data_IF_662842136678
#
_entry.id   IF_662842136678
#
_cell.length_a   1.000
_cell.length_b   1.000
_cell.length_c   1.000
_cell.angle_alpha   90.00
_cell.angle_beta   90.00
_cell.angle_gamma   90.00
#
_symmetry.space_group_name_H-M   'P 1'
#
loop_
_entity.id
_entity.type
_entity.pdbx_description
1 polymer ?
#
# COMPACT_ATOMS: atom_id res chain seq x y z
N UNK A 1 2.41 -12.37 -26.50
CA UNK A 1 3.21 -11.64 -24.99
C UNK A 1 1.87 -10.53 -24.11
N UNK A 2 1.68 -10.99 -22.90
CA UNK A 2 0.51 -10.46 -22.37
C UNK A 2 1.56 -9.20 -21.50
N UNK A 3 1.44 -8.02 -21.30
CA UNK A 3 2.18 -7.07 -20.58
C UNK A 3 1.96 -7.46 -18.80
N UNK A 4 2.32 -7.71 -17.70
CA UNK A 4 2.21 -8.00 -16.32
C UNK A 4 2.57 -6.62 -15.65
N UNK A 5 1.92 -6.32 -14.80
CA UNK A 5 1.76 -4.91 -13.63
C UNK A 5 1.61 -5.56 -12.68
N UNK A 6 2.66 -5.06 -11.85
CA UNK A 6 2.93 -5.50 -10.21
C UNK A 6 2.63 -4.11 -9.63
N UNK A 7 0.99 -3.72 -8.91
CA UNK A 7 0.72 -2.83 -8.65
C UNK A 7 0.35 -3.11 -7.16
N UNK A 8 1.19 -2.15 -6.50
CA UNK A 8 1.06 -2.07 -4.56
C UNK A 8 0.74 -0.55 -3.75
N UNK A 9 0.41 -0.80 -2.90
CA UNK A 9 0.44 0.18 -1.85
C UNK A 9 1.34 -0.29 -0.45
N UNK A 10 2.26 0.80 0.00
CA UNK A 10 3.04 0.54 1.27
C UNK A 10 3.60 2.20 1.90
N UNK A 11 2.49 1.76 3.05
CA UNK A 11 3.04 2.66 4.16
C UNK A 11 4.09 2.39 4.99
N UNK A 12 4.53 1.48 5.01
CA UNK A 12 5.82 1.32 5.86
C UNK A 12 6.80 0.16 5.22
N UNK A 13 6.59 0.42 3.92
CA UNK A 13 7.51 0.07 3.04
C UNK A 13 7.72 -1.60 3.32
N UNK A 14 7.28 -2.45 3.74
CA UNK A 14 7.16 -4.21 3.55
C UNK A 14 6.58 -4.53 2.51
N UNK A 15 5.28 -4.23 1.83
CA UNK A 15 4.59 -4.59 0.76
C UNK A 15 5.80 -4.12 -0.22
N UNK A 16 6.35 -2.81 -0.68
CA UNK A 16 7.20 -2.46 -1.60
C UNK A 16 8.57 -3.27 -1.70
N UNK A 17 9.29 -3.84 -0.39
CA UNK A 17 10.16 -4.74 -0.95
C UNK A 17 9.50 -6.23 -1.35
N UNK A 18 8.81 -6.38 -1.28
CA UNK A 18 8.10 -7.91 -1.72
C UNK A 18 7.55 -7.49 -3.38
N UNK A 19 6.92 -6.24 -3.66
CA UNK A 19 6.75 -5.97 -4.68
C UNK A 19 7.58 -5.52 -6.01
N UNK A 20 8.87 -5.19 -5.19
CA UNK A 20 10.34 -4.90 -6.35
C UNK A 20 10.39 -6.49 -6.64
N UNK A 21 10.55 -7.26 -5.75
CA UNK A 21 10.99 -8.91 -5.88
C UNK A 21 10.22 -9.92 -6.78
N UNK A 22 9.18 -9.49 -6.78
CA UNK A 22 7.64 -10.01 -7.50
C UNK A 22 7.54 -9.40 -9.09
N UNK A 23 7.72 -8.29 -9.02
CA UNK A 23 8.51 -7.75 -10.68
C UNK A 23 9.93 -8.30 -11.38
N UNK A 24 10.76 -8.33 -10.40
CA UNK A 24 12.22 -8.73 -10.95
C UNK A 24 12.14 -10.34 -11.59
N UNK A 25 11.00 -11.12 -10.55
CA UNK A 25 10.77 -12.53 -10.96
C UNK A 25 9.93 -12.88 -12.10
N UNK A 26 9.41 -12.21 -12.45
CA UNK A 26 8.05 -11.89 -13.41
C UNK A 26 8.47 -11.42 -14.61
N UNK A 27 9.50 -10.30 -14.58
CA UNK A 27 10.04 -9.49 -15.68
C UNK A 27 8.59 -8.68 -15.07
N UNK A 28 8.14 -8.17 -15.03
CA UNK A 28 6.84 -7.28 -14.33
C UNK A 28 6.84 -5.79 -14.24
N UNK A 29 6.14 -5.17 -14.81
CA UNK A 29 6.46 -3.20 -14.63
C UNK A 29 6.54 -3.73 -13.13
N UNK A 30 6.39 -2.38 -12.68
CA UNK A 30 6.08 -1.96 -11.10
C UNK A 30 5.60 -0.50 -10.68
N UNK A 31 4.95 -1.07 -10.42
CA UNK A 31 3.80 0.49 -10.18
C UNK A 31 3.02 0.89 -8.65
N UNK A 32 3.66 2.06 -8.02
CA UNK A 32 3.30 1.84 -6.46
C UNK A 32 1.99 2.84 -6.50
N UNK A 33 0.88 2.59 -6.10
CA UNK A 33 -0.18 3.32 -5.48
C UNK A 33 0.10 4.34 -4.04
N UNK A 34 0.09 5.56 -5.01
CA UNK A 34 0.37 6.50 -4.00
C UNK A 34 -1.31 6.62 -3.51
N UNK A 35 -1.10 7.25 -1.87
CA UNK A 35 -1.83 7.98 -1.35
C UNK A 35 -1.94 9.37 -1.56
N UNK A 36 -2.93 10.10 -1.57
CA UNK A 36 -3.20 11.34 -1.87
C UNK A 36 -2.46 12.30 -0.68
N UNK A 37 -3.09 11.69 0.38
CA UNK A 37 -2.04 11.92 1.42
C UNK A 37 -0.91 11.18 2.11
N UNK A 38 0.07 11.06 2.06
CA UNK A 38 1.05 10.46 3.06
C UNK A 38 0.45 9.90 4.52
N UNK A 39 0.77 8.56 4.65
CA UNK A 39 0.48 8.12 5.85
C UNK A 39 1.37 8.95 7.34
N UNK A 40 1.28 9.19 8.09
CA UNK A 40 2.10 9.79 9.36
C UNK A 40 1.84 8.35 10.20
N UNK A 41 2.63 7.79 10.78
CA UNK A 41 2.72 6.93 11.93
C UNK A 41 1.61 7.18 12.96
N UNK A 42 0.84 8.28 13.36
CA UNK A 42 -0.54 8.01 13.78
C UNK A 42 -1.31 8.25 13.03
N UNK A 43 -1.24 7.96 11.87
CA UNK A 43 -2.40 7.62 10.87
C UNK A 43 -2.52 5.81 10.87
N UNK A 44 -1.51 5.41 11.11
CA UNK A 44 -1.37 3.96 11.32
C UNK A 44 -1.38 3.39 12.21
N UNK A 45 -1.55 3.73 13.70
CA UNK A 45 -1.72 3.54 15.66
C UNK A 45 -3.39 2.62 15.43
N UNK A 46 -2.84 1.61 14.94
CA UNK A 46 -4.46 0.25 14.91
C UNK A 46 -4.85 0.42 16.30
N UNK A 47 -4.01 1.14 17.39
CA UNK A 47 -4.81 1.03 18.93
C UNK A 47 -5.69 1.97 19.33
N UNK A 48 -5.57 3.03 18.27
CA UNK A 48 -6.05 4.49 18.66
C UNK A 48 -7.20 4.29 17.26
N UNK A 49 -8.95 3.96 17.75
CA UNK A 49 -9.98 4.08 17.20
C UNK A 49 -10.32 5.46 15.88
N UNK A 50 -9.47 5.86 15.97
CA UNK A 50 -9.43 7.51 15.25
C UNK A 50 -8.42 7.99 14.78
N UNK A 51 -7.57 6.61 14.59
CA UNK A 51 -6.32 7.09 13.25
C UNK A 51 -7.11 6.78 12.32
N UNK A 52 -6.81 7.15 11.25
CA UNK A 52 -6.49 7.22 9.68
C UNK A 52 -7.06 5.50 9.40
N UNK A 53 -6.06 5.33 9.57
CA UNK A 53 -6.19 3.32 9.41
C UNK A 53 -7.20 2.60 10.16
N UNK A 54 -7.89 3.26 11.04
CA UNK A 54 -8.55 2.14 11.85
C UNK A 54 -10.08 2.83 11.76
N UNK A 55 -10.32 4.60 10.59
CA UNK A 55 -11.47 4.97 9.95
C UNK A 55 -12.03 4.65 9.09
N UNK A 56 -10.77 4.07 7.90
CA UNK A 56 -10.81 3.37 6.35
C UNK A 56 -11.47 2.42 6.58
N UNK A 57 -10.97 1.55 7.57
CA UNK A 57 -10.97 -0.01 7.74
C UNK A 57 -12.47 -0.20 8.36
N UNK A 58 -13.24 0.83 8.89
CA UNK A 58 -14.14 0.86 9.33
C UNK A 58 -15.58 1.23 8.86
N UNK A 59 -15.05 2.10 8.24
CA UNK A 59 -16.22 2.88 7.01
C UNK A 59 -15.74 2.28 5.44
N UNK A 60 -16.40 1.64 4.92
CA UNK A 60 -16.27 1.75 3.78
C UNK A 60 -16.49 2.84 2.67
N UNK A 61 -17.14 3.76 3.24
CA UNK A 61 -17.55 5.12 2.65
C UNK A 61 -16.07 5.88 2.84
N UNK A 62 -15.41 5.86 3.68
CA UNK A 62 -14.64 6.55 4.06
C UNK A 62 -13.58 7.01 2.87
#
# INVERSE_FOLDING_TARGET
MSKTLVAFFSASGVTAKLAKSLAQVTGADLHEIQPAEPYSSADLDWTNKKSRSSVEMNDPSY
#
